data_IF_171159336105
#
_entry.id   IF_171159336105
#
_cell.length_a   1.000
_cell.length_b   1.000
_cell.length_c   1.000
_cell.angle_alpha   90.00
_cell.angle_beta   90.00
_cell.angle_gamma   90.00
#
_symmetry.space_group_name_H-M   'P 1'
#
loop_
_entity.id
_entity.type
_entity.pdbx_description
1 polymer ?
#
# COMPACT_ATOMS: atom_id res chain seq x y z
N UNK A 1 -4.74 -34.10 8.19
CA UNK A 1 -5.01 -32.75 7.68
C UNK A 1 -4.83 -32.06 9.15
N UNK A 2 -3.76 -31.59 9.78
CA UNK A 2 -4.04 -30.35 11.13
C UNK A 2 -4.97 -29.43 10.02
N UNK A 3 -6.58 -29.14 11.12
CA UNK A 3 -7.16 -28.11 10.88
C UNK A 3 -6.90 -26.37 11.58
N UNK A 4 -5.83 -25.91 11.08
CA UNK A 4 -5.79 -24.63 11.42
C UNK A 4 -6.70 -23.22 10.65
N UNK A 5 -7.28 -23.95 10.16
CA UNK A 5 -8.41 -22.20 9.58
C UNK A 5 -9.44 -22.53 10.48
N UNK A 6 -9.18 -21.35 11.22
CA UNK A 6 -10.15 -20.80 12.12
C UNK A 6 -10.38 -19.82 12.30
N UNK A 7 -11.42 -18.98 12.36
CA UNK A 7 -12.20 -17.52 12.01
C UNK A 7 -11.69 -16.99 13.42
N UNK A 8 -10.56 -15.89 13.36
CA UNK A 8 -9.96 -14.86 14.06
C UNK A 8 -9.22 -15.71 14.79
N UNK A 9 -8.21 -16.34 14.30
CA UNK A 9 -6.94 -16.80 14.39
C UNK A 9 -6.02 -16.85 13.43
N UNK A 10 -4.50 -16.59 13.34
CA UNK A 10 -3.85 -16.42 12.35
C UNK A 10 -3.22 -17.41 12.50
N UNK A 11 -2.68 -18.92 11.37
CA UNK A 11 -1.51 -19.37 11.16
C UNK A 11 -0.28 -19.11 11.51
N UNK A 12 0.39 -18.74 12.06
CA UNK A 12 2.09 -18.68 12.29
C UNK A 12 2.93 -19.97 12.41
N UNK A 13 2.51 -20.87 11.70
CA UNK A 13 3.92 -21.91 11.91
C UNK A 13 3.32 -22.74 13.03
N UNK A 14 4.62 -23.17 13.48
CA UNK A 14 4.86 -24.47 14.72
C UNK A 14 5.64 -23.82 15.96
N UNK A 15 5.39 -23.67 17.20
CA UNK A 15 5.98 -23.39 17.83
C UNK A 15 7.91 -23.84 18.01
N UNK A 16 8.84 -22.84 18.03
CA UNK A 16 10.04 -23.36 18.03
C UNK A 16 10.71 -24.30 19.69
N UNK A 17 11.76 -24.58 19.10
CA UNK A 17 12.53 -25.15 20.47
C UNK A 17 13.64 -24.57 20.66
N UNK A 18 14.00 -23.41 21.23
CA UNK A 18 15.44 -22.48 20.74
C UNK A 18 16.58 -23.42 21.36
N UNK A 19 16.90 -24.24 22.18
CA UNK A 19 18.08 -25.47 22.42
C UNK A 19 18.03 -25.84 21.28
N UNK A 20 16.99 -27.14 21.07
CA UNK A 20 17.87 -27.73 20.19
C UNK A 20 17.44 -27.62 18.40
N UNK A 21 16.84 -26.25 18.09
CA UNK A 21 17.15 -25.82 16.83
C UNK A 21 15.72 -26.34 15.90
N UNK A 22 14.66 -26.87 16.13
CA UNK A 22 13.92 -27.47 15.83
C UNK A 22 12.04 -26.76 15.71
N UNK A 23 11.55 -26.89 15.18
CA UNK A 23 9.81 -26.77 14.79
C UNK A 23 9.64 -27.98 16.22
N UNK A 24 8.91 -27.76 17.00
CA UNK A 24 8.08 -29.02 17.97
C UNK A 24 6.83 -29.12 17.13
N UNK A 25 6.05 -30.49 17.53
CA UNK A 25 4.91 -30.69 17.39
C UNK A 25 3.55 -29.49 17.91
N UNK A 26 2.67 -29.12 17.39
CA UNK A 26 1.00 -28.58 17.54
C UNK A 26 1.40 -27.20 16.90
N UNK A 27 0.68 -26.54 16.59
CA UNK A 27 0.07 -25.17 15.82
C UNK A 27 0.41 -23.76 16.45
N UNK A 28 1.10 -22.73 16.17
CA UNK A 28 1.43 -21.75 16.38
C UNK A 28 0.01 -21.02 15.94
N UNK A 29 -1.24 -20.74 16.70
CA UNK A 29 -2.19 -19.80 16.13
C UNK A 29 -2.42 -18.77 17.21
N UNK A 30 -2.03 -17.75 16.73
CA UNK A 30 -2.31 -15.98 17.08
C UNK A 30 -3.84 -15.63 16.92
N UNK A 31 -4.02 -14.81 18.10
CA UNK A 31 -5.58 -14.05 17.90
C UNK A 31 -5.44 -12.84 17.49
N UNK A 32 -6.18 -13.01 16.32
CA UNK A 32 -6.05 -12.10 15.21
C UNK A 32 -6.58 -10.64 16.05
N UNK A 33 -6.98 -10.29 17.66
CA UNK A 33 -7.91 -9.53 18.06
C UNK A 33 -6.76 -8.91 18.77
N UNK A 34 -5.42 -9.34 19.16
CA UNK A 34 -4.23 -8.59 19.66
C UNK A 34 -3.67 -7.51 18.40
N UNK A 35 -4.19 -7.86 17.51
CA UNK A 35 -3.62 -6.46 16.05
C UNK A 35 -4.84 -5.48 16.08
N UNK A 36 -5.77 -5.44 16.69
CA UNK A 36 -6.82 -4.40 16.83
C UNK A 36 -5.96 -3.08 17.46
N UNK A 37 -4.68 -3.00 17.88
CA UNK A 37 -3.65 -1.81 18.42
C UNK A 37 -2.72 -1.59 17.90
N UNK A 38 -1.76 -2.05 18.04
CA UNK A 38 -0.15 -1.83 17.67
C UNK A 38 0.26 -2.39 17.46
N UNK A 39 1.03 -3.16 16.45
CA UNK A 39 2.43 -4.41 16.61
C UNK A 39 3.52 -3.80 15.72
N UNK A 40 4.69 -4.11 16.48
CA UNK A 40 6.07 -3.90 15.89
C UNK A 40 6.95 -4.75 15.81
N UNK A 41 7.22 -5.00 14.51
CA UNK A 41 8.61 -6.39 14.00
C UNK A 41 9.45 -5.66 14.42
N UNK A 42 10.41 -6.43 14.61
CA UNK A 42 12.21 -6.04 15.11
C UNK A 42 12.86 -7.01 14.78
N UNK A 43 14.35 -6.74 14.06
CA UNK A 43 15.12 -7.71 13.86
C UNK A 43 16.04 -7.38 12.63
N UNK A 44 17.12 -8.04 12.24
CA UNK A 44 18.34 -7.77 11.54
C UNK A 44 17.93 -8.36 10.40
N UNK A 45 18.71 -7.79 9.50
CA UNK A 45 18.56 -8.53 7.60
C UNK A 45 18.63 -10.06 7.67
N UNK A 46 17.77 -10.28 6.88
CA UNK A 46 17.59 -11.92 7.03
C UNK A 46 16.99 -12.49 8.49
N UNK A 47 16.34 -11.79 9.38
CA UNK A 47 15.89 -12.47 10.79
C UNK A 47 14.62 -12.79 10.19
N UNK A 48 14.20 -12.60 8.99
CA UNK A 48 12.56 -13.32 8.78
C UNK A 48 11.20 -12.06 8.51
N UNK A 49 11.41 -10.72 9.30
CA UNK A 49 10.92 -10.01 9.69
C UNK A 49 9.48 -9.53 8.68
N UNK A 50 9.88 -9.72 7.13
CA UNK A 50 9.22 -9.86 5.78
C UNK A 50 8.28 -10.77 5.82
N UNK A 51 8.79 -12.33 5.88
CA UNK A 51 7.89 -13.31 6.20
C UNK A 51 7.21 -13.85 6.89
N UNK A 52 7.69 -12.80 7.96
CA UNK A 52 6.33 -12.68 9.24
C UNK A 52 5.42 -11.79 8.87
N UNK A 53 5.75 -10.67 8.28
CA UNK A 53 4.50 -9.83 7.57
C UNK A 53 4.01 -10.39 6.44
N UNK A 54 4.13 -11.42 5.40
CA UNK A 54 3.82 -11.58 4.93
C UNK A 54 3.01 -12.68 5.21
N UNK A 55 3.24 -13.64 6.20
CA UNK A 55 1.93 -14.47 6.51
C UNK A 55 1.25 -13.97 7.48
N UNK A 56 1.42 -12.75 8.19
CA UNK A 56 0.50 -11.90 8.65
C UNK A 56 -0.81 -11.16 7.42
N UNK A 57 -0.23 -10.52 6.44
CA UNK A 57 -1.20 -10.34 5.57
C UNK A 57 -1.89 -11.35 5.13
N UNK A 58 -1.03 -12.80 4.34
CA UNK A 58 -1.89 -13.62 3.86
C UNK A 58 -2.92 -14.12 4.44
N UNK A 59 -2.72 -14.68 6.17
CA UNK A 59 -4.34 -15.15 7.23
C UNK A 59 -5.40 -14.14 7.26
N UNK A 60 -4.95 -12.92 7.32
CA UNK A 60 -5.90 -11.41 6.99
C UNK A 60 -6.87 -11.31 5.92
N UNK A 61 -5.77 -12.04 4.95
CA UNK A 61 -6.41 -11.80 3.72
C UNK A 61 -7.53 -12.94 3.32
N UNK A 62 -7.23 -14.45 4.00
CA UNK A 62 -7.95 -16.01 4.20
C UNK A 62 -9.39 -15.48 5.29
N UNK A 63 -9.07 -14.53 5.88
CA UNK A 63 -10.11 -14.27 7.34
C UNK A 63 -10.70 -13.28 6.40
N UNK A 64 -10.61 -12.20 5.22
CA UNK A 64 -11.51 -11.42 4.63
C UNK A 64 -11.68 -10.04 5.41
N UNK A 65 -9.82 -10.08 6.14
CA UNK A 65 -9.49 -8.20 6.57
C UNK A 65 -8.89 -7.96 5.65
N UNK A 66 -9.29 -6.79 4.84
CA UNK A 66 -8.74 -5.55 4.15
C UNK A 66 -7.08 -4.98 4.96
N UNK A 67 -6.40 -5.12 4.03
CA UNK A 67 -4.74 -4.88 4.34
C UNK A 67 -4.64 -3.43 3.64
N UNK A 68 -3.94 -2.77 3.82
CA UNK A 68 -3.04 -1.71 3.22
C UNK A 68 -1.77 -1.55 3.56
N UNK A 69 -0.96 -1.83 2.80
CA UNK A 69 0.39 -2.09 3.27
C UNK A 69 1.45 -0.86 2.29
N UNK A 70 2.33 -0.10 3.28
CA UNK A 70 3.00 0.71 2.45
C UNK A 70 4.54 -0.19 2.27
N UNK A 71 5.05 -0.17 1.17
CA UNK A 71 6.20 -0.98 1.06
C UNK A 71 7.42 -0.20 0.01
N UNK A 72 8.02 0.63 0.89
CA UNK A 72 8.99 1.20 0.42
C UNK A 72 10.29 0.40 0.05
N UNK A 73 10.20 -0.73 0.04
CA UNK A 73 11.30 -1.20 -0.43
C UNK A 73 10.80 -2.75 -1.24
N UNK A 74 9.70 -2.40 -1.98
CA UNK A 74 9.28 -3.46 -2.82
C UNK A 74 8.78 -4.78 -2.61
N UNK A 75 9.42 -5.73 -1.59
CA UNK A 75 9.46 -7.15 -1.39
C UNK A 75 8.01 -7.57 -0.87
N UNK A 76 6.50 -6.52 -1.03
CA UNK A 76 5.58 -7.13 -0.82
C UNK A 76 5.02 -7.46 -1.89
N UNK A 77 5.19 -7.04 -3.22
CA UNK A 77 4.82 -7.35 -4.11
C UNK A 77 4.92 -8.98 -4.72
N UNK A 78 5.39 -9.31 -3.86
CA UNK A 78 5.67 -11.14 -4.18
C UNK A 78 4.55 -12.04 -3.44
N UNK A 79 3.53 -10.83 -2.96
CA UNK A 79 1.96 -11.48 -2.86
C UNK A 79 1.19 -11.67 -3.48
N UNK A 80 1.87 -11.30 -4.77
CA UNK A 80 1.12 -11.73 -6.10
C UNK A 80 1.79 -12.97 -6.87
N UNK A 81 2.64 -13.57 -6.66
CA UNK A 81 3.33 -14.64 -6.95
C UNK A 81 2.91 -16.15 -6.09
N UNK A 82 1.61 -16.18 -6.44
CA UNK A 82 0.90 -17.07 -5.89
C UNK A 82 0.55 -18.04 -6.65
N UNK A 83 1.04 -19.43 -7.15
CA UNK A 83 0.82 -20.34 -8.01
C UNK A 83 0.00 -21.42 -7.56
N UNK A 84 -1.66 -21.69 -7.99
CA UNK A 84 -2.59 -22.67 -7.00
C UNK A 84 -2.46 -23.99 -7.20
N UNK A 85 -1.65 -23.82 -9.09
CA UNK A 85 -1.53 -25.47 -9.63
C UNK A 85 0.02 -25.78 -8.97
N UNK A 86 0.95 -24.93 -8.40
CA UNK A 86 1.92 -25.51 -8.08
C UNK A 86 3.22 -26.47 -9.69
N UNK A 87 2.37 -26.15 -10.96
CA UNK A 87 3.03 -26.26 -11.61
C UNK A 87 3.95 -25.66 -12.35
N UNK A 88 5.03 -26.37 -13.18
CA UNK A 88 6.28 -26.01 -13.88
C UNK A 88 5.77 -24.26 -14.75
N UNK A 89 4.89 -24.94 -15.26
CA UNK A 89 4.55 -23.79 -16.17
C UNK A 89 4.70 -22.34 -15.80
N UNK A 90 4.09 -22.56 -14.84
CA UNK A 90 3.68 -21.38 -13.69
C UNK A 90 5.06 -21.00 -13.40
N UNK A 91 5.63 -21.58 -12.71
CA UNK A 91 7.33 -20.92 -12.24
C UNK A 91 8.08 -20.88 -13.46
N UNK A 92 8.11 -21.20 -14.77
CA UNK A 92 8.91 -20.95 -15.74
C UNK A 92 9.00 -19.19 -16.14
N UNK A 93 8.03 -18.50 -16.00
CA UNK A 93 8.35 -17.31 -16.32
C UNK A 93 9.25 -16.54 -15.10
N UNK A 94 9.31 -17.09 -14.27
CA UNK A 94 9.97 -16.17 -12.92
C UNK A 94 11.10 -16.85 -12.28
N UNK A 95 11.82 -18.33 -13.42
CA UNK A 95 13.05 -18.85 -12.63
C UNK A 95 14.08 -18.23 -13.33
N UNK A 96 15.04 -17.86 -12.69
CA UNK A 96 16.42 -17.42 -13.28
C UNK A 96 17.34 -18.26 -13.88
N UNK A 97 17.49 -17.76 -15.22
CA UNK A 97 17.78 -18.85 -16.27
C UNK A 97 19.38 -18.96 -16.04
N UNK A 98 20.00 -18.02 -15.55
CA UNK A 98 21.58 -17.84 -15.00
C UNK A 98 21.53 -19.10 -13.98
N UNK A 99 20.42 -19.44 -13.07
CA UNK A 99 20.80 -20.33 -12.09
C UNK A 99 20.33 -21.69 -13.04
N UNK A 100 19.96 -21.82 -13.34
CA UNK A 100 19.21 -23.11 -14.29
C UNK A 100 20.56 -23.05 -15.12
N UNK A 101 21.38 -22.37 -15.63
CA UNK A 101 22.91 -22.53 -16.28
C UNK A 101 23.72 -23.09 -15.44
N UNK A 102 23.98 -22.24 -14.24
CA UNK A 102 25.12 -22.72 -13.58
C UNK A 102 25.10 -24.00 -12.88
N UNK A 103 23.06 -25.07 -12.99
CA UNK A 103 23.40 -26.16 -12.37
C UNK A 103 23.18 -27.40 -13.69
N UNK A 104 23.57 -27.13 -14.98
CA UNK A 104 23.54 -27.53 -15.83
C UNK A 104 22.26 -27.72 -16.07
N UNK A 105 21.17 -27.29 -16.08
CA UNK A 105 19.81 -27.70 -16.26
C UNK A 105 19.25 -26.37 -17.33
N UNK A 106 18.39 -27.61 -17.76
CA UNK A 106 17.61 -26.40 -19.21
C UNK A 106 16.36 -25.72 -17.88
N UNK A 107 16.10 -24.65 -18.61
CA UNK A 107 14.87 -23.80 -17.62
C UNK A 107 13.60 -24.09 -17.42
N UNK A 108 12.89 -25.32 -18.32
CA UNK A 108 12.15 -25.94 -17.97
C UNK A 108 12.12 -27.18 -17.09
N UNK A 109 13.22 -27.87 -16.98
CA UNK A 109 13.80 -28.57 -16.09
C UNK A 109 13.97 -28.06 -14.70
N UNK A 110 14.48 -26.64 -14.61
CA UNK A 110 14.78 -26.05 -13.66
C UNK A 110 13.31 -25.34 -12.69
N UNK A 111 12.42 -25.10 -13.48
CA UNK A 111 11.01 -24.99 -13.39
C UNK A 111 10.32 -25.67 -12.38
N UNK A 112 10.28 -26.85 -13.17
CA UNK A 112 9.51 -28.49 -12.50
C UNK A 112 10.46 -28.80 -11.48
N UNK A 113 11.99 -28.39 -10.96
CA UNK A 113 12.43 -28.49 -9.98
C UNK A 113 12.13 -27.05 -8.91
N UNK A 114 11.84 -26.40 -9.06
CA UNK A 114 11.16 -25.06 -8.55
C UNK A 114 10.02 -25.52 -7.81
N UNK A 115 8.83 -25.68 -8.71
CA UNK A 115 7.21 -26.12 -8.42
C UNK A 115 7.81 -27.63 -7.22
N UNK A 116 8.48 -28.29 -8.09
CA UNK A 116 8.00 -29.63 -6.73
C UNK A 116 8.97 -29.49 -5.39
N UNK A 117 9.59 -28.21 -5.94
CA UNK A 117 10.69 -27.46 -4.15
C UNK A 117 9.29 -27.01 -3.88
N UNK A 118 8.39 -25.94 -3.80
CA UNK A 118 7.45 -25.36 -3.27
C UNK A 118 6.52 -26.42 -2.53
N UNK A 119 5.96 -27.36 -3.64
CA UNK A 119 5.16 -28.82 -3.38
C UNK A 119 5.15 -29.29 -2.10
N UNK A 120 6.97 -29.65 -1.89
CA UNK A 120 6.87 -29.99 -0.79
C UNK A 120 7.39 -29.59 0.55
N UNK A 121 7.97 -28.35 0.02
CA UNK A 121 7.81 -27.36 1.19
C UNK A 121 6.64 -26.74 2.03
N UNK A 122 5.62 -26.78 1.44
CA UNK A 122 4.44 -26.56 2.01
C UNK A 122 3.76 -27.74 2.29
N UNK A 123 3.93 -28.68 2.02
CA UNK A 123 3.16 -30.22 2.48
C UNK A 123 4.11 -30.21 3.79
N UNK A 124 5.49 -29.92 4.08
CA UNK A 124 5.83 -29.85 5.76
C UNK A 124 5.20 -29.38 6.52
N UNK A 125 4.34 -28.21 5.82
CA UNK A 125 3.50 -27.42 7.03
C UNK A 125 2.30 -27.66 6.83
N UNK A 126 1.88 -28.69 6.09
CA UNK A 126 0.37 -29.22 6.08
C UNK A 126 -0.28 -27.87 5.41
N UNK A 127 -0.08 -27.46 4.34
CA UNK A 127 -0.36 -26.39 3.49
C UNK A 127 -0.02 -27.12 1.68
N UNK A 128 -0.84 -26.98 0.86
CA UNK A 128 -0.99 -27.20 -0.59
C UNK A 128 -1.59 -25.84 -1.22
N UNK A 129 -1.84 -26.67 -2.58
CA UNK A 129 -2.32 -25.65 -3.80
C UNK A 129 -3.83 -24.90 -3.58
N UNK A 130 -4.27 -25.69 -2.68
CA UNK A 130 -6.25 -25.40 -2.28
C UNK A 130 -6.12 -24.04 -1.68
N UNK A 131 -5.17 -24.19 -0.08
CA UNK A 131 -5.15 -22.92 -0.09
C UNK A 131 -4.66 -21.30 -0.62
N UNK A 132 -3.19 -21.79 -1.37
CA UNK A 132 -2.85 -20.68 -2.39
C UNK A 132 -4.24 -20.29 -3.43
N UNK A 133 -4.85 -21.54 -3.41
CA UNK A 133 -6.44 -21.03 -4.48
C UNK A 133 -7.17 -20.19 -3.25
N UNK A 134 -7.48 -20.37 -2.01
CA UNK A 134 -8.04 -20.08 -1.18
C UNK A 134 -7.61 -18.13 -0.93
N UNK A 135 -6.29 -18.25 -0.53
CA UNK A 135 -6.07 -16.91 -0.90
C UNK A 135 -6.57 -16.14 -1.53
N UNK A 136 -6.13 -16.37 -2.80
CA UNK A 136 -6.74 -15.75 -3.74
C UNK A 136 -7.98 -15.47 -4.24
N UNK A 137 -9.15 -16.59 -3.81
CA UNK A 137 -10.30 -16.10 -3.92
C UNK A 137 -10.72 -15.00 -2.94
N UNK A 138 -10.25 -15.23 -1.72
CA UNK A 138 -10.50 -14.45 -0.47
C UNK A 138 -10.20 -13.31 -0.47
N UNK A 139 -9.58 -12.07 -0.78
CA UNK A 139 -9.06 -11.07 -1.48
C UNK A 139 -8.59 -10.33 -3.18
N UNK A 140 -9.17 -9.30 -3.40
CA UNK A 140 -8.68 -8.89 -4.39
C UNK A 140 -6.93 -7.86 -3.97
N UNK A 141 -6.00 -8.26 -5.06
CA UNK A 141 -4.20 -7.97 -5.03
C UNK A 141 -4.49 -7.11 -5.67
N UNK A 142 -3.99 -5.22 -5.08
CA UNK A 142 -3.46 -4.50 -5.93
C UNK A 142 -2.59 -3.45 -5.62
N UNK A 143 -1.35 -3.67 -6.53
CA UNK A 143 -0.19 -2.92 -6.44
C UNK A 143 -0.68 -1.39 -6.97
N UNK A 144 -0.48 -0.38 -6.21
CA UNK A 144 -0.34 0.74 -6.43
C UNK A 144 1.04 1.57 -6.45
N UNK A 145 1.23 1.98 -7.18
CA UNK A 145 2.59 2.92 -8.32
C UNK A 145 1.95 4.35 -8.05
N UNK A 146 2.48 4.80 -6.98
CA UNK A 146 2.40 6.27 -7.04
C UNK A 146 3.89 6.63 -7.74
N UNK A 147 3.14 7.83 -8.61
CA UNK A 147 5.17 8.12 -9.64
C UNK A 147 5.53 7.13 -10.76
N UNK A 148 4.39 6.13 -10.85
CA UNK A 148 5.47 5.28 -12.22
C UNK A 148 3.99 4.37 -11.99
N UNK A 149 4.07 3.76 -13.44
CA UNK A 149 2.91 3.47 -14.58
C UNK A 149 3.22 1.77 -14.46
N UNK A 150 4.13 1.55 -13.59
CA UNK A 150 4.28 -0.12 -13.10
C UNK A 150 3.20 -1.05 -12.35
N UNK A 151 2.49 -0.64 -11.66
CA UNK A 151 0.72 -1.17 -11.22
C UNK A 151 -0.12 0.12 -11.35
N UNK A 152 -0.89 0.11 -10.38
CA UNK A 152 -1.91 0.66 -10.50
C UNK A 152 -1.60 2.48 -10.60
N UNK A 153 -1.47 3.13 -11.55
CA UNK A 153 -0.70 4.66 -10.69
C UNK A 153 -1.75 5.65 -9.76
N UNK A 154 -0.90 5.64 -8.50
CA UNK A 154 -1.79 6.82 -8.03
C UNK A 154 -1.70 8.22 -8.42
N UNK A 155 -2.55 8.84 -9.25
CA UNK A 155 -2.32 9.51 -9.55
C UNK A 155 -3.03 11.15 -8.17
N UNK A 156 -1.78 11.50 -7.69
CA UNK A 156 -2.37 12.90 -6.53
C UNK A 156 -3.46 14.34 -7.13
N UNK A 157 -3.43 13.75 -8.72
CA UNK A 157 -3.74 15.09 -9.88
C UNK A 157 -5.40 15.46 -9.35
N UNK A 158 -5.76 13.84 -9.76
CA UNK A 158 -7.12 13.85 -9.45
C UNK A 158 -7.97 14.16 -7.69
N UNK A 159 -7.62 14.85 -7.21
CA UNK A 159 -7.62 15.14 -5.88
C UNK A 159 -8.15 16.33 -5.80
N UNK A 160 -7.86 17.69 -7.15
CA UNK A 160 -9.10 18.83 -7.02
C UNK A 160 -9.93 18.84 -7.71
N UNK A 161 -10.41 17.63 -7.64
CA UNK A 161 -12.49 17.91 -8.41
C UNK A 161 -13.07 18.12 -7.12
N UNK A 162 -14.21 19.13 -6.69
CA UNK A 162 -15.02 19.25 -5.81
C UNK A 162 -15.71 18.14 -5.29
N UNK A 163 -15.46 18.08 -3.83
CA UNK A 163 -16.06 16.69 -2.94
C UNK A 163 -17.50 16.44 -3.28
N UNK A 164 -18.18 15.77 -3.08
CA UNK A 164 -19.37 15.19 -2.64
C UNK A 164 -20.12 16.36 -2.09
N UNK A 165 -21.76 16.32 -2.26
CA UNK A 165 -22.23 17.15 -1.47
C UNK A 165 -21.90 16.96 0.09
N UNK A 166 -22.16 15.91 0.80
CA UNK A 166 -21.71 15.45 1.92
C UNK A 166 -20.49 16.10 2.71
N UNK A 167 -19.47 16.16 2.08
CA UNK A 167 -18.28 16.69 2.08
C UNK A 167 -18.40 18.47 2.23
N UNK A 168 -18.82 18.74 1.41
CA UNK A 168 -19.43 19.88 0.60
C UNK A 168 -20.36 21.18 1.92
N UNK A 169 -21.01 19.99 2.38
CA UNK A 169 -21.98 20.83 3.80
C UNK A 169 -21.53 20.58 5.00
N UNK A 170 -20.65 19.61 5.20
CA UNK A 170 -19.67 20.06 6.41
C UNK A 170 -18.40 20.58 6.12
N UNK A 171 -18.43 21.89 7.27
CA UNK A 171 -17.38 22.75 7.19
C UNK A 171 -16.14 22.39 7.74
N UNK A 172 -16.36 21.50 8.49
CA UNK A 172 -14.95 20.75 9.48
C UNK A 172 -14.36 19.73 7.96
N UNK A 173 -15.29 19.30 7.61
CA UNK A 173 -14.52 17.62 6.40
C UNK A 173 -14.18 18.50 5.29
N UNK A 174 -15.12 19.87 4.84
CA UNK A 174 -14.68 20.46 3.57
C UNK A 174 -13.15 21.70 4.35
N UNK A 175 -12.60 21.78 5.34
CA UNK A 175 -11.66 22.62 5.61
C UNK A 175 -10.73 21.25 5.80
N UNK A 176 -10.60 20.04 6.29
CA UNK A 176 -10.29 19.44 6.69
C UNK A 176 -9.17 18.70 5.09
N UNK A 177 -9.86 18.54 4.54
CA UNK A 177 -9.91 17.86 2.95
C UNK A 177 -9.46 18.75 2.01
N UNK A 178 -9.41 20.52 1.66
CA UNK A 178 -8.62 21.14 1.86
C UNK A 178 -7.23 20.97 2.12
N UNK A 179 -7.49 21.58 3.46
CA UNK A 179 -5.69 21.55 4.39
C UNK A 179 -4.64 20.30 3.86
N UNK A 180 -5.40 18.69 4.18
CA UNK A 180 -4.95 17.82 3.11
C UNK A 180 -4.31 17.60 2.27
N UNK A 181 -5.03 18.23 1.23
CA UNK A 181 -4.71 18.33 -0.11
C UNK A 181 -3.40 19.79 -0.49
N UNK A 182 -3.71 20.69 -0.28
CA UNK A 182 -2.87 21.57 -0.14
C UNK A 182 -1.19 21.86 0.14
N UNK A 183 -1.49 20.60 1.77
CA UNK A 183 -0.18 19.98 2.28
C UNK A 183 0.71 19.33 1.29
N UNK A 184 0.04 17.92 1.12
CA UNK A 184 0.19 17.03 0.04
C UNK A 184 1.06 17.89 -1.45
N UNK A 185 0.11 18.62 -1.81
CA UNK A 185 0.89 19.43 -2.87
C UNK A 185 1.92 20.05 -2.49
N UNK A 186 2.08 20.99 -1.88
CA UNK A 186 3.13 21.88 -1.42
C UNK A 186 4.21 20.60 -0.31
N UNK A 187 4.11 19.81 -0.28
CA UNK A 187 4.97 18.68 0.04
C UNK A 187 5.38 17.73 -0.94
N UNK A 188 4.89 17.52 -2.18
CA UNK A 188 5.59 16.61 -2.85
C UNK A 188 6.32 18.11 -4.31
N UNK A 189 6.18 19.06 -3.86
CA UNK A 189 6.98 20.51 -4.58
C UNK A 189 7.96 20.40 -3.75
N UNK A 190 7.96 20.19 -2.97
CA UNK A 190 9.61 20.52 -1.32
C UNK A 190 9.41 21.96 -0.81
N UNK A 191 7.90 22.20 -0.68
CA UNK A 191 7.70 23.28 0.08
C UNK A 191 7.39 22.59 1.57
N UNK A 192 8.21 23.14 2.84
CA UNK A 192 8.07 22.63 4.01
C UNK A 192 6.42 23.78 4.36
N UNK A 193 5.24 23.60 4.23
CA UNK A 193 4.15 24.71 4.61
C UNK A 193 3.68 24.53 5.53
N UNK A 194 3.47 25.59 6.87
CA UNK A 194 2.81 25.56 7.96
C UNK A 194 1.04 25.65 7.45
N UNK A 195 0.04 24.88 7.60
CA UNK A 195 -1.39 25.50 6.95
C UNK A 195 -1.82 27.00 7.68
N UNK A 196 -1.58 27.45 8.86
CA UNK A 196 -1.97 28.41 9.15
C UNK A 196 -1.11 29.67 8.65
N UNK A 197 -0.10 29.12 8.78
CA UNK A 197 0.92 30.79 8.42
C UNK A 197 1.54 30.66 7.07
N UNK A 198 1.65 30.09 6.67
CA UNK A 198 2.20 29.60 5.13
C UNK A 198 1.25 30.61 3.98
N UNK A 199 1.75 31.70 3.28
CA UNK A 199 1.10 32.64 2.50
C UNK A 199 0.88 31.61 1.28
N UNK A 200 1.69 30.56 0.45
CA UNK A 200 0.98 29.17 -0.24
C UNK A 200 0.03 28.82 0.06
N UNK A 201 0.48 27.78 1.43
CA UNK A 201 -0.83 27.06 1.83
C UNK A 201 -2.22 27.93 1.71
N UNK A 202 -1.93 29.20 2.48
CA UNK A 202 -3.31 29.86 2.50
C UNK A 202 -3.65 30.51 1.09
N UNK A 203 -3.02 30.86 0.27
CA UNK A 203 -3.82 31.37 -0.99
C UNK A 203 -4.01 29.89 -1.73
N UNK A 204 -3.51 28.85 -2.08
CA UNK A 204 -3.99 27.25 -2.64
C UNK A 204 -5.25 27.03 -1.83
N UNK A 205 -5.29 27.32 -0.50
CA UNK A 205 -6.79 26.40 0.33
C UNK A 205 -7.66 27.18 0.29
N UNK A 206 -7.62 28.65 -0.13
CA UNK A 206 -8.62 29.67 -0.50
C UNK A 206 -8.82 29.76 -2.21
N UNK A 207 -7.93 29.35 -3.35
CA UNK A 207 -8.68 28.92 -4.35
C UNK A 207 -9.27 27.49 -4.43
N UNK A 208 -8.99 26.63 -3.84
CA UNK A 208 -9.95 25.31 -3.67
C UNK A 208 -11.00 25.85 -3.36
N UNK A 209 -10.86 26.49 -1.95
CA UNK A 209 -12.47 27.12 -1.38
C UNK A 209 -13.13 27.24 -2.30
N UNK A 210 -12.83 28.39 -3.09
CA UNK A 210 -13.77 29.45 -3.76
C UNK A 210 -14.06 28.86 -5.15
N UNK A 211 -13.38 27.69 -5.64
CA UNK A 211 -14.04 27.49 -6.64
C UNK A 211 -14.63 25.53 -6.63
N UNK A 212 -14.52 25.22 -5.48
CA UNK A 212 -15.30 24.11 -4.66
C UNK A 212 -16.55 24.71 -4.06
N UNK A 213 -17.25 25.88 -3.82
CA UNK A 213 -18.05 26.78 -3.55
C UNK A 213 -19.05 27.04 -4.75
N UNK A 214 -18.21 26.58 -5.54
CA UNK A 214 -18.88 27.50 -7.21
C UNK A 214 -19.16 25.96 -7.93
N UNK A 215 -19.05 24.26 -7.36
CA UNK A 215 -19.44 23.62 -7.90
C UNK A 215 -18.26 23.45 -9.19
N UNK A 216 -17.24 24.24 -8.92
CA UNK A 216 -15.95 23.90 -9.95
C UNK A 216 -14.62 23.23 -9.82
N UNK A 217 -14.73 21.94 -10.57
CA UNK A 217 -13.73 21.26 -10.56
C UNK A 217 -12.23 22.34 -11.00
N UNK A 218 -11.09 21.65 -10.09
CA UNK A 218 -9.79 22.20 -10.76
C UNK A 218 -8.94 21.07 -11.40
N UNK A 219 -8.35 21.71 -12.02
CA UNK A 219 -6.85 20.60 -12.21
C UNK A 219 -5.72 21.57 -12.02
N UNK A 220 -4.71 20.82 -12.51
CA UNK A 220 -3.48 21.70 -12.22
C UNK A 220 -3.28 22.82 -13.42
N UNK A 221 -3.28 22.21 -14.46
CA UNK A 221 -3.25 23.68 -15.49
C UNK A 221 -4.25 25.02 -14.22
N UNK A 222 -5.51 24.46 -14.80
CA UNK A 222 -6.40 25.69 -14.01
C UNK A 222 -5.98 26.18 -12.82
N UNK A 223 -5.19 25.48 -11.82
CA UNK A 223 -4.65 25.74 -9.89
C UNK A 223 -4.00 26.68 -10.94
N UNK A 224 -2.77 26.47 -11.88
CA UNK A 224 -1.50 27.21 -11.76
C UNK A 224 -1.80 28.95 -11.99
N UNK A 225 -2.67 28.87 -12.98
CA UNK A 225 -3.53 29.79 -13.77
C UNK A 225 -3.87 30.78 -12.55
N UNK A 226 -4.89 30.32 -11.76
CA UNK A 226 -5.25 31.02 -10.60
C UNK A 226 -4.17 31.25 -9.33
N UNK A 227 -3.08 30.61 -9.46
CA UNK A 227 -2.26 30.87 -8.61
C UNK A 227 -1.60 32.50 -9.49
N UNK A 228 -1.46 32.82 -10.51
CA UNK A 228 -0.49 33.79 -11.39
C UNK A 228 -1.80 34.78 -11.21
N UNK A 229 -3.17 34.39 -11.27
CA UNK A 229 -4.55 35.15 -11.46
C UNK A 229 -5.46 34.91 -10.23
N UNK A 230 -5.25 35.63 -9.05
CA UNK A 230 -6.48 34.58 -8.43
C UNK A 230 -7.73 35.29 -8.88
N UNK A 231 -8.89 34.51 -8.40
CA UNK A 231 -10.15 34.57 -8.81
C UNK A 231 -11.00 35.42 -7.25
N UNK A 232 -9.41 36.20 -6.65
CA UNK A 232 -10.25 36.72 -5.30
C UNK A 232 -8.86 38.03 -4.95
N UNK A 233 -9.56 39.11 -4.63
CA UNK A 233 -8.88 40.54 -3.97
C UNK A 233 -8.49 40.91 -2.40
N UNK A 234 -9.13 39.74 -1.68
CA UNK A 234 -8.40 39.85 -0.44
C UNK A 234 -8.29 38.21 0.46
N UNK A 235 -7.92 38.25 1.22
CA UNK A 235 -7.37 37.37 2.07
C UNK A 235 -7.71 37.59 3.26
N UNK A 236 -8.69 36.70 3.74
CA UNK A 236 -9.23 37.17 5.16
C UNK A 236 -9.01 38.75 5.30
N UNK A 237 -8.49 39.73 6.27
CA UNK A 237 -8.36 41.43 6.32
C UNK A 237 -7.94 41.99 5.11
N UNK A 238 -6.98 41.51 4.87
CA UNK A 238 -5.72 42.06 3.70
C UNK A 238 -6.17 41.73 2.22
N UNK A 239 -5.86 43.00 1.46
CA UNK A 239 -5.46 42.84 -0.11
C UNK A 239 -4.52 42.28 -0.09
N UNK A 240 -5.00 40.96 -1.61
CA UNK A 240 -3.79 39.75 -2.08
C UNK A 240 -3.08 40.57 -2.26
N UNK A 241 -2.73 41.48 -2.94
CA UNK A 241 -1.09 41.98 -3.22
C UNK A 241 -0.48 42.53 -2.43
N UNK A 242 -0.83 42.89 -1.09
CA UNK A 242 -0.29 43.25 0.00
C UNK A 242 -0.06 41.71 0.90
N UNK A 243 -0.56 41.17 0.75
CA UNK A 243 -0.74 39.75 1.43
C UNK A 243 0.48 38.96 0.76
N UNK A 244 0.22 38.50 -0.80
CA UNK A 244 1.24 38.37 -1.44
C UNK A 244 1.50 38.32 -3.07
N UNK A 245 2.08 39.60 -3.00
CA UNK A 245 2.23 40.22 -4.34
C UNK A 245 2.51 39.02 -5.63
N UNK A 246 1.99 39.10 -7.12
CA UNK A 246 2.31 38.78 -8.00
C UNK A 246 2.76 38.56 -8.46
N UNK A 247 4.41 39.26 -7.97
CA UNK A 247 5.98 38.66 -8.48
C UNK A 247 6.48 37.55 -7.63
N UNK A 248 6.06 37.30 -6.57
CA UNK A 248 6.71 36.75 -5.59
C UNK A 248 5.53 35.46 -6.19
N UNK A 249 4.33 35.25 -6.24
CA UNK A 249 3.18 34.19 -6.32
C UNK A 249 3.62 33.11 -7.83
#
# INVERSE_FOLDING_TARGET
MQDFEKLGVFYLGRPYDLPRKRPKEGLLLYDSKDLVTHAVCVGMTGSGKTGLCLSLLEEAAIDGIPAIAIDPKGDLSNLLLTFPELSAEQFAPWINEEDARKRGLSPQDFASQQAELWKQGLAEWGQDGSRIRRLRESTDFAIYTPGSNAGIPVSILKSFAAPNQTIMEDTELLRDRISGIVTSLLGLVGFDADPIRSREHILLSTILSTAWKQARDLDLVSLIQQVQTPPITRVGALDLESFFPSKER
#
